data_IF_520412414165
#
_entry.id   IF_520412414165
#
_cell.length_a   1.000
_cell.length_b   1.000
_cell.length_c   1.000
_cell.angle_alpha   90.00
_cell.angle_beta   90.00
_cell.angle_gamma   90.00
#
_symmetry.space_group_name_H-M   'P 1'
#
loop_
_entity.id
_entity.type
_entity.pdbx_description
1 polymer ?
#
# COMPACT_ATOMS: atom_id res chain seq x y z
N UNK A 1 -9.84 7.70 16.52
CA UNK A 1 -9.76 8.59 17.10
C UNK A 1 -9.07 8.37 18.02
N UNK A 2 -9.34 7.85 19.04
CA UNK A 2 -8.78 7.58 20.69
C UNK A 2 -6.97 7.63 20.25
N UNK A 3 -6.51 6.95 19.32
CA UNK A 3 -5.12 7.27 18.79
C UNK A 3 -4.01 8.26 19.34
N UNK A 4 -5.19 9.35 18.01
CA UNK A 4 -4.50 10.04 18.11
C UNK A 4 -4.54 11.44 18.91
N UNK A 5 -6.26 11.36 19.20
CA UNK A 5 -6.88 12.20 20.67
C UNK A 5 -5.70 11.46 21.68
N UNK A 6 -4.97 10.81 22.16
CA UNK A 6 -4.39 10.20 23.33
C UNK A 6 -3.16 10.49 23.21
N UNK A 7 -2.19 10.89 22.01
CA UNK A 7 -1.11 11.39 21.32
C UNK A 7 -0.92 12.73 21.01
N UNK A 8 -2.31 13.23 21.44
CA UNK A 8 -2.31 14.83 20.90
C UNK A 8 -1.79 15.24 19.76
N UNK A 9 -1.54 14.27 18.81
CA UNK A 9 -1.07 14.02 17.40
C UNK A 9 -0.88 13.32 16.35
N UNK A 10 -1.45 13.29 15.15
CA UNK A 10 -2.24 12.25 14.34
C UNK A 10 -3.19 12.93 13.33
N UNK A 11 -3.66 12.18 12.15
CA UNK A 11 -4.68 12.43 11.28
C UNK A 11 -5.61 11.56 11.21
N UNK A 12 -7.10 11.87 12.37
CA UNK A 12 -7.95 10.91 12.36
C UNK A 12 -8.33 11.10 10.81
N UNK A 13 -8.43 12.18 10.08
CA UNK A 13 -10.64 12.21 9.43
C UNK A 13 -10.32 11.27 8.65
N UNK A 14 -9.35 11.35 7.59
CA UNK A 14 -8.95 10.54 6.46
C UNK A 14 -8.93 9.14 6.47
N UNK A 15 -8.27 8.57 8.02
CA UNK A 15 -8.90 7.24 8.54
C UNK A 15 -10.22 6.98 8.85
N UNK A 16 -11.14 7.93 9.32
CA UNK A 16 -12.58 7.39 9.52
C UNK A 16 -12.96 7.50 8.24
N UNK A 17 -12.99 8.58 7.31
CA UNK A 17 -13.62 8.19 5.87
C UNK A 17 -13.17 6.96 5.25
N UNK A 18 -12.14 6.79 5.21
CA UNK A 18 -11.33 5.17 4.79
C UNK A 18 -11.85 3.62 5.19
N UNK A 19 -11.97 4.28 6.51
CA UNK A 19 -12.41 2.99 7.69
C UNK A 19 -13.21 2.18 6.53
N UNK A 20 -14.04 1.94 5.93
CA UNK A 20 -15.10 1.34 5.49
C UNK A 20 -13.86 0.62 4.07
N UNK A 21 -13.64 1.38 3.38
CA UNK A 21 -12.53 0.73 2.48
C UNK A 21 -11.63 0.11 2.99
N UNK A 22 -11.19 0.18 4.01
CA UNK A 22 -9.97 -0.53 4.57
C UNK A 22 -10.82 -1.88 4.79
N UNK A 23 -11.49 -1.57 5.51
CA UNK A 23 -12.34 -3.15 5.70
C UNK A 23 -12.43 -3.66 4.40
N UNK A 24 -13.46 -3.38 3.43
CA UNK A 24 -13.57 -4.06 2.72
C UNK A 24 -12.03 -4.79 2.16
N UNK A 25 -11.26 -4.02 2.08
CA UNK A 25 -9.70 -4.56 1.19
C UNK A 25 -9.43 -5.55 2.34
N UNK A 26 -9.14 -5.29 3.48
CA UNK A 26 -8.41 -6.43 4.07
C UNK A 26 -9.21 -7.59 4.50
N UNK A 27 -10.33 -7.26 4.34
CA UNK A 27 -11.55 -8.52 5.18
C UNK A 27 -12.23 -9.57 3.83
N UNK A 28 -12.08 -8.86 2.75
CA UNK A 28 -13.32 -9.05 1.53
C UNK A 28 -11.97 -9.64 0.31
N UNK A 29 -11.15 -8.23 0.21
CA UNK A 29 -10.56 -8.29 -1.30
C UNK A 29 -9.12 -8.49 -1.36
N UNK A 30 -8.22 -8.02 -0.16
CA UNK A 30 -7.47 -8.93 -0.69
C UNK A 30 -6.79 -10.29 -0.31
N UNK A 31 -5.75 -10.43 -0.90
CA UNK A 31 -5.05 -12.19 -0.83
C UNK A 31 -4.03 -11.73 0.43
N UNK A 32 -3.86 -12.07 1.97
CA UNK A 32 -3.02 -11.93 2.80
C UNK A 32 -3.32 -13.22 3.84
N UNK A 33 -2.33 -13.27 4.17
CA UNK A 33 -2.53 -14.06 5.58
C UNK A 33 -1.99 -13.73 6.46
N UNK A 34 -2.44 -13.51 7.71
CA UNK A 34 -1.80 -13.09 8.74
C UNK A 34 -0.67 -13.68 9.81
N UNK A 35 -1.15 -15.03 9.72
CA UNK A 35 0.10 -16.00 10.13
C UNK A 35 1.36 -15.80 9.30
N UNK A 36 1.83 -15.56 8.24
CA UNK A 36 2.58 -15.75 7.53
C UNK A 36 2.42 -14.24 7.04
N UNK A 37 2.91 -13.08 7.44
CA UNK A 37 2.97 -11.80 6.70
C UNK A 37 4.30 -11.57 5.89
N UNK A 38 4.67 -12.33 5.63
CA UNK A 38 6.02 -13.02 4.60
C UNK A 38 5.59 -13.91 3.44
N UNK A 39 4.36 -14.07 3.20
CA UNK A 39 3.52 -14.80 2.08
C UNK A 39 4.39 -14.56 0.50
N UNK A 40 5.01 -15.06 0.08
CA UNK A 40 5.61 -14.37 -1.35
C UNK A 40 4.65 -14.06 -2.30
N UNK A 41 3.89 -14.61 -2.58
CA UNK A 41 2.15 -14.34 -2.97
C UNK A 41 1.03 -13.52 -2.78
N UNK A 42 1.39 -13.27 -1.07
CA UNK A 42 0.66 -12.27 -0.67
C UNK A 42 0.10 -11.08 -1.51
N UNK A 43 -0.90 -10.20 -1.39
CA UNK A 43 -1.40 -8.96 -2.08
C UNK A 43 -0.51 -7.57 -1.31
N UNK A 44 -0.07 -6.73 -1.54
CA UNK A 44 0.62 -5.68 -1.11
C UNK A 44 -0.69 -4.75 -1.10
N UNK A 45 -0.40 -3.73 0.55
CA UNK A 45 -0.89 -2.61 0.70
C UNK A 45 0.04 -1.75 1.15
N UNK A 46 -0.32 -0.53 0.10
CA UNK A 46 0.50 0.45 0.67
C UNK A 46 -0.43 1.56 0.90
N UNK A 47 0.18 2.40 1.95
CA UNK A 47 -0.45 3.67 2.53
C UNK A 47 0.17 5.01 1.97
N UNK A 48 0.15 5.42 0.85
CA UNK A 48 1.18 6.42 0.39
C UNK A 48 0.88 7.91 1.11
N UNK A 49 -0.34 8.16 1.51
CA UNK A 49 -0.85 9.41 2.61
C UNK A 49 -0.30 8.47 3.70
N UNK A 50 1.37 8.34 4.24
CA UNK A 50 1.69 7.77 5.42
C UNK A 50 1.30 8.31 6.66
N UNK A 51 0.68 9.65 6.81
CA UNK A 51 0.05 10.39 7.88
C UNK A 51 -0.85 9.89 8.66
N UNK A 52 -1.81 9.08 7.69
CA UNK A 52 -2.82 8.47 8.00
C UNK A 52 -2.49 7.15 8.98
N UNK A 53 -1.61 6.46 9.18
CA UNK A 53 -1.02 5.71 9.84
C UNK A 53 -2.07 4.51 10.62
N UNK A 54 -2.87 5.39 11.89
CA UNK A 54 -3.44 4.74 12.57
C UNK A 54 -4.93 3.64 11.38
N UNK A 55 -5.16 4.29 10.64
CA UNK A 55 -6.02 3.59 9.82
C UNK A 55 -5.51 2.40 9.32
N UNK A 56 -3.99 1.92 9.05
CA UNK A 56 -3.18 1.15 8.71
C UNK A 56 -3.16 0.01 9.91
N UNK A 57 -2.70 0.16 11.26
CA UNK A 57 -2.22 -0.08 12.31
C UNK A 57 -3.79 -0.57 12.70
N UNK A 58 -4.36 -0.03 12.62
CA UNK A 58 -5.77 -0.40 12.99
C UNK A 58 -6.17 -1.65 12.26
N UNK A 59 -6.06 -1.96 11.15
CA UNK A 59 -6.44 -3.27 10.38
C UNK A 59 -5.67 -4.01 10.39
N UNK A 60 -4.16 -4.23 10.44
CA UNK A 60 -2.70 -4.88 11.14
C UNK A 60 -3.62 -5.30 12.52
N UNK A 61 -4.00 -4.71 13.77
CA UNK A 61 -4.54 -5.04 15.12
C UNK A 61 -5.92 -6.26 14.55
N UNK A 62 -6.85 -5.66 13.68
CA UNK A 62 -8.04 -6.50 13.20
C UNK A 62 -7.44 -7.50 12.94
N UNK A 63 -6.80 -7.63 11.93
CA UNK A 63 -6.33 -8.70 11.06
C UNK A 63 -5.50 -9.37 11.64
N UNK A 64 -4.49 -9.68 13.25
CA UNK A 64 -4.26 -10.72 14.13
C UNK A 64 -2.68 -9.96 13.72
N UNK A 65 -2.47 -9.21 12.56
CA UNK A 65 -0.27 -9.18 12.31
C UNK A 65 0.25 -9.04 13.63
N UNK A 66 -0.20 -9.36 14.83
CA UNK A 66 0.61 -9.46 16.20
C UNK A 66 0.44 -7.98 17.20
N UNK A 67 -0.19 -7.23 16.08
CA UNK A 67 -0.68 -6.04 17.08
C UNK A 67 -1.94 -5.91 18.38
N UNK A 68 -1.51 -5.33 19.71
CA UNK A 68 -2.15 -5.33 20.46
C UNK A 68 -2.80 -4.37 20.49
N UNK A 69 -3.85 -4.30 21.53
CA UNK A 69 -4.59 -3.16 21.72
C UNK A 69 -4.05 -1.87 22.52
N UNK A 70 -3.15 -2.35 22.96
CA UNK A 70 -1.66 -1.32 24.12
C UNK A 70 -1.03 -0.73 22.84
N UNK A 71 -0.27 -1.34 21.79
CA UNK A 71 0.13 -0.63 20.49
C UNK A 71 -0.76 0.56 20.14
N UNK A 72 -1.86 0.05 20.25
CA UNK A 72 -2.64 1.65 19.48
C UNK A 72 -2.88 2.19 20.35
N UNK A 73 -3.18 2.24 21.45
CA UNK A 73 -2.95 3.03 22.85
C UNK A 73 -1.38 3.43 23.01
N UNK A 74 -0.28 3.33 22.50
CA UNK A 74 0.81 4.07 22.57
C UNK A 74 1.27 4.61 21.02
N UNK A 75 0.24 4.92 20.36
CA UNK A 75 0.43 5.86 18.74
C UNK A 75 1.06 6.66 19.01
N UNK A 76 2.09 7.17 18.45
CA UNK A 76 3.52 8.18 17.81
C UNK A 76 3.78 8.06 19.26
N UNK A 77 4.11 7.03 20.37
CA UNK A 77 5.01 7.35 21.46
C UNK A 77 6.08 6.58 21.22
N UNK A 78 6.93 7.31 21.64
CA UNK A 78 8.75 6.72 21.12
C UNK A 78 9.31 5.33 21.64
N UNK A 79 9.58 4.41 20.76
CA UNK A 79 9.68 2.99 20.75
C UNK A 79 8.47 2.16 20.95
N UNK A 80 7.44 2.97 19.91
CA UNK A 80 5.69 1.96 19.84
C UNK A 80 6.15 0.92 18.46
N UNK A 81 5.56 0.34 18.41
CA UNK A 81 5.33 -0.59 17.51
C UNK A 81 4.18 0.34 16.11
N UNK A 82 3.54 1.12 16.87
CA UNK A 82 2.66 2.00 16.01
C UNK A 82 3.62 3.56 15.96
N UNK A 83 4.47 4.27 15.03
CA UNK A 83 4.80 5.76 14.84
C UNK A 83 4.20 6.42 14.17
N UNK A 84 4.65 7.62 14.21
CA UNK A 84 3.55 8.34 13.54
C UNK A 84 2.87 8.12 12.01
N UNK A 85 4.36 7.41 11.17
CA UNK A 85 4.22 6.90 9.70
C UNK A 85 4.33 5.49 9.80
N UNK A 86 4.01 5.02 8.64
CA UNK A 86 4.19 3.29 8.57
C UNK A 86 5.68 2.95 8.26
N UNK A 87 6.33 2.08 9.17
CA UNK A 87 7.80 1.69 8.68
C UNK A 87 7.84 0.43 8.28
N UNK A 88 9.09 -0.13 7.35
CA UNK A 88 9.00 -1.24 7.26
C UNK A 88 9.77 -2.45 7.89
N UNK A 89 9.56 -3.49 8.18
CA UNK A 89 10.24 -4.23 8.94
C UNK A 89 10.31 -3.13 10.41
N UNK A 90 9.49 -2.54 10.76
CA UNK A 90 9.25 -1.94 12.36
C UNK A 90 7.86 -2.79 12.50
N UNK A 91 6.98 -2.69 11.68
CA UNK A 91 5.32 -3.33 12.11
C UNK A 91 5.09 -4.47 11.27
N UNK A 92 4.92 -5.13 11.86
CA UNK A 92 4.35 -6.45 10.92
C UNK A 92 2.89 -6.11 9.78
N UNK A 93 3.29 -6.42 8.68
CA UNK A 93 2.11 -6.15 7.51
C UNK A 93 2.12 -4.69 6.78
N UNK A 94 3.45 -4.04 7.38
CA UNK A 94 3.91 -3.00 6.07
C UNK A 94 4.68 -3.00 5.74
N UNK A 95 4.65 -3.07 4.23
CA UNK A 95 5.10 -3.07 2.97
C UNK A 95 5.67 -1.92 2.69
N UNK A 96 6.31 -0.62 3.04
CA UNK A 96 6.66 0.28 2.90
C UNK A 96 6.57 1.50 3.75
N UNK A 97 7.77 1.99 4.02
CA UNK A 97 8.09 2.85 4.89
C UNK A 97 7.57 4.09 3.85
N UNK A 98 6.80 5.15 4.58
CA UNK A 98 5.65 5.99 3.89
C UNK A 98 5.93 7.04 5.04
N UNK A 99 5.73 8.53 4.49
CA UNK A 99 5.31 10.22 5.35
C UNK A 99 5.65 11.26 4.11
N UNK A 100 6.93 11.30 3.22
CA UNK A 100 7.08 11.90 2.15
C UNK A 100 6.01 11.49 1.06
N UNK A 101 4.81 12.68 0.84
CA UNK A 101 4.35 12.44 -0.03
C UNK A 101 4.69 11.69 -1.73
N UNK A 102 3.87 10.82 -2.24
CA UNK A 102 3.82 10.37 -3.59
C UNK A 102 5.01 9.40 -3.63
N UNK A 103 6.04 9.26 -2.45
CA UNK A 103 6.59 8.03 -2.76
C UNK A 103 6.03 6.90 -2.64
N UNK A 104 5.49 6.76 -1.67
CA UNK A 104 4.74 5.26 -1.69
C UNK A 104 3.51 4.74 -2.58
N UNK A 105 3.55 5.62 -3.59
CA UNK A 105 2.83 5.75 -4.76
C UNK A 105 3.81 4.69 -5.68
N UNK A 106 4.53 5.56 -5.64
CA UNK A 106 5.74 5.27 -6.93
C UNK A 106 6.37 4.07 -6.12
N UNK A 107 6.49 3.02 -5.27
CA UNK A 107 7.14 2.19 -4.43
C UNK A 107 5.62 1.13 -4.64
N UNK A 108 4.41 1.17 -5.19
CA UNK A 108 4.07 0.95 -5.25
C UNK A 108 3.52 0.41 -7.11
N UNK A 109 3.94 1.35 -7.91
CA UNK A 109 4.76 1.46 -9.23
C UNK A 109 5.79 0.01 -9.32
N UNK A 110 6.79 0.73 -8.73
CA UNK A 110 7.73 -0.65 -8.24
C UNK A 110 7.83 -1.83 -7.87
N UNK A 111 6.64 -1.85 -7.33
CA UNK A 111 6.77 -3.71 -6.92
C UNK A 111 5.60 -3.97 -7.85
N UNK A 112 4.44 -3.21 -8.56
CA UNK A 112 3.64 -4.04 -9.56
C UNK A 112 4.90 -4.10 -10.52
N UNK A 113 6.09 -3.49 -11.05
CA UNK A 113 6.88 -4.31 -12.17
C UNK A 113 7.48 -5.15 -11.72
N UNK A 114 7.77 -5.57 -10.56
CA UNK A 114 8.26 -6.34 -9.80
C UNK A 114 7.86 -8.31 -9.88
N UNK A 115 6.18 -7.92 -9.66
CA UNK A 115 5.14 -8.54 -9.91
C UNK A 115 5.33 -9.22 -11.20
N UNK A 116 5.16 -8.53 -12.30
CA UNK A 116 4.87 -8.56 -13.65
C UNK A 116 6.06 -9.29 -14.48
N UNK A 117 7.44 -8.92 -13.83
CA UNK A 117 8.68 -9.62 -14.27
C UNK A 117 8.67 -10.76 -13.28
N UNK A 118 8.42 -11.21 -12.25
CA UNK A 118 8.58 -12.36 -11.70
C UNK A 118 7.25 -13.07 -12.34
N UNK A 119 6.33 -13.06 -12.27
CA UNK A 119 5.07 -13.44 -13.28
C UNK A 119 5.75 -13.97 -14.28
N UNK A 120 6.31 -13.56 -14.94
CA UNK A 120 6.72 -13.97 -15.99
C UNK A 120 7.55 -14.61 -16.40
N UNK A 121 8.43 -14.38 -15.02
CA UNK A 121 10.28 -15.68 -14.94
C UNK A 121 9.15 -17.27 -14.30
N UNK A 122 8.43 -16.99 -13.40
CA UNK A 122 8.18 -17.88 -12.74
C UNK A 122 6.27 -18.64 -12.83
N UNK A 123 5.70 -17.94 -13.61
CA UNK A 123 4.72 -18.40 -13.92
C UNK A 123 3.04 -18.08 -12.86
N UNK A 124 1.99 -17.79 -13.11
CA UNK A 124 0.78 -17.17 -12.60
C UNK A 124 0.37 -17.79 -11.78
N UNK A 125 1.24 -19.20 -11.47
CA UNK A 125 0.63 -20.40 -10.65
C UNK A 125 1.38 -20.18 -9.50
N UNK A 126 2.80 -19.29 -8.79
CA UNK A 126 3.76 -18.94 -8.28
C UNK A 126 3.43 -17.69 -8.07
N UNK A 127 3.43 -16.65 -8.83
CA UNK A 127 3.45 -14.94 -9.01
C UNK A 127 2.28 -14.48 -9.61
N UNK A 128 0.90 -14.00 -8.66
CA UNK A 128 -0.04 -13.50 -9.19
C UNK A 128 -0.90 -12.62 -8.19
N UNK A 129 0.00 -11.84 -7.62
CA UNK A 129 -0.36 -11.07 -6.31
C UNK A 129 -0.82 -9.44 -6.90
N UNK A 130 -1.64 -8.59 -6.11
CA UNK A 130 -1.98 -7.04 -6.43
C UNK A 130 -0.99 -6.58 -5.48
N UNK A 131 -1.32 -5.30 -6.29
CA UNK A 131 -0.61 -4.13 -5.40
C UNK A 131 -1.71 -2.90 -5.32
N UNK A 132 -1.99 -2.79 -4.18
CA UNK A 132 -2.97 -2.09 -3.72
C UNK A 132 -2.76 -0.69 -3.39
N UNK A 133 -2.63 0.68 -3.35
CA UNK A 133 -2.17 1.58 -3.00
C UNK A 133 -3.00 2.95 -3.04
N UNK A 134 -3.95 3.23 -1.84
CA UNK A 134 -4.14 4.18 -0.97
C UNK A 134 -3.43 5.42 -0.87
N UNK A 135 -3.75 6.69 -1.97
CA UNK A 135 -3.33 7.84 -2.04
C UNK A 135 -4.18 8.91 -2.17
N UNK A 136 -4.00 10.30 -1.27
CA UNK A 136 -4.80 11.34 -1.43
C UNK A 136 -4.29 12.36 -2.43
N UNK A 137 -4.78 13.84 -2.94
CA UNK A 137 -4.67 14.67 -3.39
C UNK A 137 -3.19 15.29 -3.48
N UNK A 138 -2.44 15.00 -2.15
CA UNK A 138 -1.08 15.65 -1.91
C UNK A 138 -0.11 14.72 -2.60
N UNK A 139 -0.02 13.23 -2.71
CA UNK A 139 0.68 12.80 -3.29
C UNK A 139 0.30 12.55 -4.53
N UNK A 140 -0.89 12.90 -5.23
CA UNK A 140 -0.79 12.85 -6.73
C UNK A 140 -0.51 13.87 -6.92
N UNK A 141 -0.12 15.02 -6.66
CA UNK A 141 0.85 16.31 -7.00
C UNK A 141 2.04 16.51 -7.15
N UNK A 142 2.38 15.01 -6.16
CA UNK A 142 4.12 15.03 -6.06
C UNK A 142 4.60 14.97 -7.71
N UNK A 143 5.67 15.14 -8.05
CA UNK A 143 6.10 15.25 -9.74
C UNK A 143 6.81 13.85 -9.40
N UNK A 144 7.44 12.92 -8.25
CA UNK A 144 7.73 10.93 -8.81
C UNK A 144 6.33 10.67 -8.70
N UNK A 145 4.84 10.77 -8.74
CA UNK A 145 3.78 10.19 -8.96
C UNK A 145 3.68 10.55 -10.03
N UNK A 146 3.70 11.57 -10.59
CA UNK A 146 3.57 11.38 -12.29
C UNK A 146 4.38 10.92 -13.53
N UNK A 147 5.50 11.01 -12.80
CA UNK A 147 6.83 9.84 -13.45
C UNK A 147 6.18 8.47 -13.65
N UNK A 148 5.92 7.85 -12.01
CA UNK A 148 5.81 6.77 -11.68
C UNK A 148 4.48 6.43 -12.54
N UNK A 149 3.15 7.27 -12.22
CA UNK A 149 1.88 6.71 -13.07
C UNK A 149 1.91 6.63 -14.75
N UNK A 150 2.66 7.42 -15.26
CA UNK A 150 3.37 7.57 -16.86
C UNK A 150 3.76 6.24 -17.38
N UNK A 151 5.07 6.28 -16.32
CA UNK A 151 5.30 4.53 -16.48
C UNK A 151 4.63 3.18 -16.48
N UNK A 152 3.56 3.30 -15.23
CA UNK A 152 2.78 2.34 -14.64
C UNK A 152 1.99 1.92 -16.21
N UNK A 153 1.54 2.92 -16.97
CA UNK A 153 0.55 2.62 -17.62
C UNK A 153 1.21 2.63 -18.80
N UNK A 154 2.62 3.10 -19.41
CA UNK A 154 2.99 2.55 -20.48
C UNK A 154 3.49 0.75 -20.12
N UNK A 155 4.11 0.67 -19.19
CA UNK A 155 4.14 -1.02 -19.31
C UNK A 155 2.66 -2.07 -18.91
N UNK A 156 1.33 -1.46 -18.83
CA UNK A 156 0.67 -2.49 -18.75
C UNK A 156 0.45 -2.69 -17.36
N UNK A 157 0.38 -2.16 -16.31
CA UNK A 157 0.69 -2.89 -15.03
C UNK A 157 -0.55 -3.30 -14.57
N UNK A 158 -1.41 -3.92 -15.18
CA UNK A 158 -2.29 -4.84 -14.74
C UNK A 158 -3.25 -5.21 -13.34
N UNK A 159 -2.17 -5.38 -12.78
CA UNK A 159 -1.96 -6.26 -11.10
C UNK A 159 -1.90 -4.02 -10.14
N UNK A 160 -1.74 -3.55 -10.56
CA UNK A 160 -1.60 -2.12 -9.73
C UNK A 160 -2.77 -1.39 -9.70
N UNK A 161 -3.61 -1.31 -8.85
CA UNK A 161 -4.93 -0.58 -8.27
C UNK A 161 -4.82 0.05 -7.18
N UNK A 162 -4.68 1.53 -7.63
CA UNK A 162 -4.56 2.89 -7.19
C UNK A 162 -6.01 3.42 -6.68
N UNK A 163 -6.07 3.58 -5.29
CA UNK A 163 -7.23 4.02 -4.55
C UNK A 163 -7.27 5.61 -4.29
N UNK A 164 -7.59 6.96 -4.78
CA UNK A 164 -7.64 8.36 -5.05
C UNK A 164 -8.33 8.09 -4.03
N UNK A 165 -8.44 8.56 -2.54
CA UNK A 165 -8.92 9.35 -1.82
C UNK A 165 -9.20 10.89 -2.26
N UNK A 166 -10.42 10.61 -3.02
CA UNK A 166 -10.49 12.48 -3.41
C UNK A 166 -11.35 13.27 -2.60
N UNK A 167 -11.02 13.39 -1.29
CA UNK A 167 -11.78 14.32 -0.04
C UNK A 167 -11.81 16.18 -0.43
N UNK A 168 -11.13 16.45 -1.44
CA UNK A 168 -11.37 17.72 -1.71
C UNK A 168 -10.44 18.49 -0.66
N UNK A 169 -9.46 18.25 0.44
CA UNK A 169 -8.87 18.85 1.30
C UNK A 169 -7.55 18.05 1.45
N UNK A 170 -6.98 19.49 1.99
CA UNK A 170 -5.53 19.18 2.44
C UNK A 170 -5.48 19.63 3.58
N UNK A 171 -4.37 20.01 4.60
CA UNK A 171 -3.90 20.22 5.40
C UNK A 171 -4.38 21.70 5.56
N UNK A 172 -4.05 22.62 4.83
CA UNK A 172 -4.69 24.29 4.47
C UNK A 172 -5.69 24.95 4.18
N UNK A 173 -6.37 23.78 3.72
CA UNK A 173 -7.47 24.08 3.15
C UNK A 173 -7.73 22.88 1.67
N UNK A 174 -9.18 23.76 0.94
CA UNK A 174 -9.34 22.87 -0.24
C UNK A 174 -8.53 22.99 -1.34
N UNK A 175 -8.95 21.73 -2.24
CA UNK A 175 -7.50 20.69 -3.14
C UNK A 175 -7.33 21.85 -4.09
N UNK A 176 -8.62 23.21 -4.40
CA UNK A 176 -8.73 24.18 -5.34
C UNK A 176 -8.24 24.92 -5.53
N UNK A 177 -7.25 25.76 -4.14
CA UNK A 177 -6.21 26.57 -4.00
C UNK A 177 -5.32 26.26 -4.76
N UNK A 178 -4.79 25.03 -5.19
CA UNK A 178 -3.57 24.36 -6.18
C UNK A 178 -4.02 24.01 -7.42
N UNK A 179 -5.14 22.99 -6.86
CA UNK A 179 -5.07 22.23 -8.17
C UNK A 179 -6.24 22.33 -9.12
N UNK A 180 -6.04 22.33 -10.39
CA UNK A 180 -7.00 23.04 -11.27
C UNK A 180 -7.32 21.98 -12.41
N UNK A 181 -6.73 20.96 -12.43
CA UNK A 181 -5.97 19.95 -13.70
C UNK A 181 -7.57 18.93 -13.38
N UNK A 182 -7.63 18.23 -14.25
CA UNK A 182 -8.98 16.87 -14.42
C UNK A 182 -7.75 15.76 -14.13
N UNK A 183 -7.93 15.17 -12.85
CA UNK A 183 -6.77 14.30 -12.50
C UNK A 183 -7.47 12.79 -13.46
N UNK A 184 -8.32 12.71 -13.76
CA UNK A 184 -9.36 11.48 -14.35
C UNK A 184 -8.82 11.41 -15.61
N UNK A 185 -8.62 12.58 -16.72
CA UNK A 185 -8.20 13.04 -17.96
C UNK A 185 -6.46 12.66 -17.83
N UNK A 186 -5.92 13.35 -17.11
CA UNK A 186 -4.70 12.99 -16.71
C UNK A 186 -4.12 11.42 -16.62
N UNK A 187 -4.39 10.92 -16.08
CA UNK A 187 -4.54 9.21 -15.55
C UNK A 187 -4.79 8.58 -17.19
N UNK A 188 -6.01 9.04 -17.82
CA UNK A 188 -6.27 8.40 -18.77
C UNK A 188 -5.46 8.60 -19.91
N UNK A 189 -4.54 9.56 -20.10
CA UNK A 189 -3.59 9.91 -21.15
C UNK A 189 -2.00 9.07 -20.61
N UNK A 190 -2.21 8.50 -19.86
CA UNK A 190 -0.96 7.93 -19.00
C UNK A 190 -1.16 6.69 -19.72
N UNK A 191 -2.34 5.93 -20.40
CA UNK A 191 -3.17 4.56 -20.24
C UNK A 191 -3.73 3.87 -19.54
N UNK A 192 -4.16 5.06 -18.18
CA UNK A 192 -4.70 3.90 -17.30
C UNK A 192 -6.10 3.54 -17.59
N UNK A 193 -6.59 2.39 -16.60
CA UNK A 193 -8.36 2.31 -16.69
C UNK A 193 -8.69 3.56 -15.57
N UNK A 194 -9.58 4.08 -15.69
CA UNK A 194 -10.22 5.13 -14.45
C UNK A 194 -11.28 5.08 -14.43
N UNK A 195 -11.51 4.86 -13.31
CA UNK A 195 -12.90 4.90 -12.83
C UNK A 195 -13.43 5.62 -11.70
N UNK A 196 -14.61 6.25 -11.94
CA UNK A 196 -15.16 7.65 -11.58
C UNK A 196 -16.23 6.78 -10.36
N UNK A 197 -16.06 6.66 -9.37
CA UNK A 197 -17.53 5.82 -8.63
C UNK A 197 -18.40 6.96 -7.97
N UNK A 198 -17.90 8.20 -7.84
CA UNK A 198 -18.30 8.73 -7.13
C UNK A 198 -18.27 7.90 -5.45
N UNK A 199 -19.46 9.50 -4.73
CA UNK A 199 -19.70 9.18 -3.22
C UNK A 199 -20.13 7.38 -3.05
N UNK A 200 -19.56 6.09 -3.08
CA UNK A 200 -19.73 5.27 -2.37
C UNK A 200 -19.12 4.92 -1.10
N UNK A 201 -18.26 5.74 -0.36
CA UNK A 201 -17.35 5.22 0.79
C UNK A 201 -17.82 4.65 1.50
N UNK A 202 -19.50 4.70 1.92
CA UNK A 202 -20.11 4.05 3.01
C UNK A 202 -20.59 3.02 2.36
N UNK A 203 -20.52 2.27 1.24
CA UNK A 203 -21.43 1.48 0.62
C UNK A 203 -20.10 0.11 0.34
N UNK A 204 -20.11 -0.66 1.24
CA UNK A 204 -19.33 -1.92 1.65
C UNK A 204 -19.39 -3.02 0.31
N UNK A 205 -20.67 -3.45 0.15
CA UNK A 205 -20.47 -3.86 -0.70
C UNK A 205 -20.57 -3.29 -2.33
N UNK A 206 -20.58 -1.87 -2.77
CA UNK A 206 -20.25 -1.36 -4.10
C UNK A 206 -19.02 -1.32 -3.60
N UNK A 207 -17.85 -0.77 -2.75
CA UNK A 207 -16.79 -0.80 -2.84
C UNK A 207 -16.24 -2.51 -2.67
N UNK A 208 -16.50 -3.69 -2.90
CA UNK A 208 -15.74 -4.87 -2.66
C UNK A 208 -16.51 -5.03 -4.19
N UNK A 209 -17.23 -4.81 -5.39
CA UNK A 209 -17.42 -4.40 -6.54
C UNK A 209 -16.72 -4.07 -7.28
N UNK A 210 -16.32 -2.88 -7.21
CA UNK A 210 -14.99 -2.10 -7.94
C UNK A 210 -13.77 -2.34 -7.78
N UNK A 211 -13.72 -2.77 -6.16
CA UNK A 211 -12.41 -3.25 -6.19
C UNK A 211 -11.86 -4.97 -6.99
N UNK A 212 -13.06 -5.48 -7.34
CA UNK A 212 -13.02 -6.87 -7.61
C UNK A 212 -13.03 -6.55 -9.49
N UNK A 213 -13.54 -5.69 -10.10
CA UNK A 213 -13.74 -5.58 -10.59
C UNK A 213 -11.99 -4.62 -11.64
N UNK A 214 -11.86 -3.98 -10.51
CA UNK A 214 -10.31 -3.34 -11.10
C UNK A 214 -9.25 -4.30 -11.35
N UNK A 215 -9.33 -5.50 -10.47
CA UNK A 215 -8.68 -6.63 -10.72
C UNK A 215 -8.84 -7.27 -11.88
N UNK A 216 -9.65 -7.34 -12.59
CA UNK A 216 -9.88 -7.91 -13.87
C UNK A 216 -9.23 -7.03 -15.51
N UNK A 217 -8.91 -6.06 -14.94
CA UNK A 217 -8.15 -5.01 -16.03
C UNK A 217 -6.87 -5.46 -16.69
N UNK A 218 -6.63 -5.00 -17.92
CA UNK A 218 -5.15 -5.29 -18.66
C UNK A 218 -3.94 -4.69 -18.19
N UNK A 219 -4.66 -2.77 -17.23
CA UNK A 219 -4.13 -1.64 -17.14
C UNK A 219 -3.94 -1.37 -16.01
N UNK A 220 -3.09 -0.60 -15.37
CA UNK A 220 -3.40 -0.24 -14.21
C UNK A 220 -4.45 0.86 -13.77
N UNK A 221 -5.25 0.38 -12.69
CA UNK A 221 -6.45 1.00 -12.61
C UNK A 221 -6.76 2.26 -11.42
N UNK A 222 -6.92 3.51 -11.66
CA UNK A 222 -7.28 4.47 -10.49
C UNK A 222 -8.76 4.26 -10.31
N UNK A 223 -9.15 4.26 -9.10
CA UNK A 223 -10.11 4.41 -8.66
C UNK A 223 -10.90 5.45 -7.82
N UNK A 224 -11.42 6.42 -8.46
CA UNK A 224 -11.35 7.68 -7.92
C UNK A 224 -12.84 7.68 -7.09
N UNK A 225 -12.37 7.89 -5.96
CA UNK A 225 -13.30 7.43 -4.80
C UNK A 225 -13.89 8.82 -4.30
N UNK A 226 -14.80 9.53 -4.03
CA UNK A 226 -15.54 10.56 -3.21
C UNK A 226 -15.64 9.96 -2.09
N UNK A 227 -14.68 10.66 -0.99
CA UNK A 227 -14.78 10.68 1.10
C UNK A 227 -15.27 11.71 1.09
N UNK A 228 -15.60 11.76 2.52
CA UNK A 228 -16.19 12.89 3.03
C UNK A 228 -14.83 13.33 4.69
N UNK A 229 -13.70 13.50 4.57
CA UNK A 229 -12.76 13.74 5.55
C UNK A 229 -13.83 13.69 7.27
N UNK A 230 -13.45 13.18 7.88
CA UNK A 230 -13.99 13.49 9.17
C UNK A 230 -15.27 12.93 9.59
N UNK A 231 -15.90 12.40 8.34
CA UNK A 231 -17.06 11.81 8.57
C UNK A 231 -17.22 10.36 9.49
N UNK A 232 -18.07 10.22 10.41
CA UNK A 232 -19.14 10.82 10.26
C UNK A 232 -19.02 11.83 11.65
N UNK A 233 -18.25 12.54 11.77
CA UNK A 233 -18.44 13.49 12.78
C UNK A 233 -19.17 14.90 12.42
N UNK A 234 -19.83 15.10 13.61
CA UNK A 234 -21.12 16.35 13.41
C UNK A 234 -20.58 17.53 12.90
N UNK A 235 -19.43 17.80 13.32
CA UNK A 235 -18.65 19.37 13.39
C UNK A 235 -17.74 19.48 12.43
N UNK A 236 -16.51 18.07 11.99
CA UNK A 236 -15.64 18.43 10.94
C UNK A 236 -15.61 17.83 10.24
N UNK A 237 -16.58 17.38 9.52
CA UNK A 237 -16.62 16.92 8.14
C UNK A 237 -16.41 18.04 7.05
N UNK A 238 -15.66 17.71 5.88
CA UNK A 238 -15.14 18.03 5.09
C UNK A 238 -14.29 19.65 5.38
N UNK A 239 -14.05 19.49 6.35
CA UNK A 239 -13.10 20.73 7.04
C UNK A 239 -11.23 20.24 6.90
N UNK A 240 -10.55 21.16 6.91
CA UNK A 240 -9.17 21.02 7.17
C UNK A 240 -8.70 21.00 8.51
N UNK A 241 -9.42 21.21 9.55
CA UNK A 241 -9.55 20.73 10.25
C UNK A 241 -9.26 19.37 10.86
N UNK A 242 -10.26 18.19 10.26
CA UNK A 242 -10.23 16.89 10.30
C UNK A 242 -9.24 16.49 9.59
N UNK A 243 -8.10 16.91 8.58
CA UNK A 243 -6.86 16.54 8.40
C UNK A 243 -5.95 16.34 9.37
N UNK A 244 -5.42 17.41 9.87
CA UNK A 244 -3.72 17.57 10.66
C UNK A 244 -4.14 17.80 12.21
N UNK A 245 -5.40 17.59 12.77
CA UNK A 245 -5.82 18.57 14.04
C UNK A 245 -6.36 17.06 14.28
N UNK A 246 -5.93 16.80 15.91
CA UNK A 246 -6.42 15.82 16.55
C UNK A 246 -7.84 16.12 17.42
N UNK A 247 -9.16 15.55 17.59
CA UNK A 247 -10.12 15.64 17.79
C UNK A 247 -10.07 16.15 19.39
N UNK A 248 -10.69 16.84 19.92
CA UNK A 248 -10.98 17.20 21.25
C UNK A 248 -11.64 16.16 21.84
N UNK A 249 -11.62 15.46 23.22
CA UNK A 249 -12.67 14.74 24.00
C UNK A 249 -14.11 14.70 24.07
N UNK A 250 -14.28 16.30 23.62
CA UNK A 250 -15.93 16.54 23.59
C UNK A 250 -15.77 16.15 21.83
N UNK A 251 -15.58 16.35 20.95
CA UNK A 251 -15.86 15.85 19.60
C UNK A 251 -15.25 13.74 19.34
N UNK A 252 -14.86 13.62 19.89
CA UNK A 252 -14.68 12.24 19.95
C UNK A 252 -16.12 11.40 20.57
N UNK A 253 -16.34 12.24 22.07
CA UNK A 253 -17.84 11.45 22.42
C UNK A 253 -18.81 11.98 21.43
N UNK A 254 -18.87 13.39 20.96
CA UNK A 254 -19.88 13.84 19.96
C UNK A 254 -20.11 12.50 18.63
N UNK A 255 -19.03 12.67 18.32
CA UNK A 255 -19.03 11.32 16.97
C UNK A 255 -19.35 9.96 17.39
N UNK A 256 -18.50 9.50 18.48
CA UNK A 256 -19.24 8.02 18.97
C UNK A 256 -20.61 7.97 19.34
N UNK A 257 -21.11 8.97 20.08
CA UNK A 257 -22.93 9.40 19.85
C UNK A 257 -23.58 8.96 18.38
N UNK A 258 -23.11 9.81 17.53
CA UNK A 258 -23.43 9.85 16.30
C UNK A 258 -23.35 8.21 15.70
N UNK A 259 -22.45 7.37 15.85
CA UNK A 259 -21.92 6.49 15.38
C UNK A 259 -22.60 5.33 15.95
N UNK A 260 -23.00 5.10 17.34
CA UNK A 260 -23.93 4.48 18.04
C UNK A 260 -22.96 3.34 18.63
N UNK A 261 -21.87 3.50 19.21
CA UNK A 261 -20.90 3.14 19.88
C UNK A 261 -20.94 3.87 21.32
N UNK A 262 -20.43 2.71 22.09
CA UNK A 262 -19.91 3.37 23.58
C UNK A 262 -18.90 4.20 23.48
N UNK A 263 -19.02 5.66 24.57
CA UNK A 263 -17.96 6.52 24.98
C UNK A 263 -16.78 5.89 25.94
N UNK A 264 -16.50 5.23 25.06
CA UNK A 264 -15.35 4.24 26.02
C UNK A 264 -14.25 4.14 25.60
N UNK A 265 -13.22 4.85 25.94
CA UNK A 265 -11.49 4.34 25.21
C UNK A 265 -11.00 3.51 24.39
N UNK A 266 -10.10 3.64 23.08
CA UNK A 266 -10.35 2.01 22.74
C UNK A 266 -10.89 1.19 22.43
N UNK A 267 -12.67 1.44 23.00
CA UNK A 267 -13.71 0.20 22.72
C UNK A 267 -13.32 -0.72 21.56
N UNK A 268 -12.88 -1.84 21.68
CA UNK A 268 -12.72 -2.74 21.21
C UNK A 268 -13.23 -4.21 21.30
N UNK A 269 -14.30 -4.48 21.82
CA UNK A 269 -15.12 -5.80 22.01
C UNK A 269 -14.60 -6.95 21.53
N UNK A 270 -13.48 -7.89 22.79
CA UNK A 270 -12.93 -9.05 22.57
C UNK A 270 -13.83 -9.92 21.48
N UNK A 271 -14.61 -9.90 21.65
CA UNK A 271 -15.65 -11.09 20.64
C UNK A 271 -16.25 -10.64 18.92
N UNK A 272 -15.79 -9.22 18.81
CA UNK A 272 -15.53 -8.63 17.42
C UNK A 272 -14.36 -8.94 17.12
N UNK A 273 -12.98 -8.50 17.53
CA UNK A 273 -11.89 -8.88 17.44
C UNK A 273 -11.68 -10.40 16.95
N UNK A 274 -11.97 -11.39 17.80
CA UNK A 274 -11.76 -12.54 17.21
C UNK A 274 -12.41 -13.14 16.54
N UNK A 275 -13.63 -12.79 16.36
CA UNK A 275 -14.68 -13.11 15.23
C UNK A 275 -13.93 -12.59 13.90
N UNK A 276 -13.12 -11.01 14.19
CA UNK A 276 -12.94 -10.55 12.73
C UNK A 276 -11.10 -11.11 12.44
N UNK A 277 -10.18 -11.92 13.27
CA UNK A 277 -9.75 -12.46 13.17
C UNK A 277 -9.73 -13.96 13.01
N UNK A 278 -10.67 -14.49 13.04
CA UNK A 278 -11.17 -15.84 12.60
C UNK A 278 -11.29 -15.85 11.35
N UNK A 279 -12.26 -14.78 10.44
CA UNK A 279 -12.15 -14.57 9.47
C UNK A 279 -11.76 -14.45 8.45
N UNK A 280 -10.77 -12.99 8.64
CA UNK A 280 -9.25 -13.06 8.06
C UNK A 280 -8.51 -14.43 8.18
N UNK A 281 -8.23 -14.89 8.94
CA UNK A 281 -7.17 -15.65 8.85
C UNK A 281 -7.78 -17.19 8.72
N UNK A 282 -8.99 -17.49 8.59
CA UNK A 282 -9.27 -18.72 7.55
C UNK A 282 -9.73 -18.70 6.44
N UNK A 283 -9.80 -17.72 5.36
CA UNK A 283 -9.30 -16.93 4.12
C UNK A 283 -7.81 -16.72 3.72
N UNK A 284 -7.17 -15.94 4.46
CA UNK A 284 -5.45 -16.66 4.25
C UNK A 284 -4.68 -17.44 4.40
N UNK A 285 -5.58 -18.45 5.42
CA UNK A 285 -5.05 -20.16 5.11
C UNK A 285 -5.22 -20.59 3.90
N UNK A 286 -6.64 -20.55 3.58
CA UNK A 286 -6.78 -21.56 2.38
C UNK A 286 -6.43 -20.90 1.03
N UNK A 287 -6.36 -19.35 1.17
CA UNK A 287 -5.90 -18.65 0.00
C UNK A 287 -4.02 -18.91 -0.20
N UNK A 288 -3.30 -19.18 1.03
CA UNK A 288 -2.02 -19.66 0.92
C UNK A 288 -1.79 -21.37 1.14
N UNK A 289 -2.44 -22.28 1.37
CA UNK A 289 -2.46 -23.69 1.03
C UNK A 289 -2.94 -23.87 -0.27
N UNK A 290 -3.79 -23.01 -0.84
CA UNK A 290 -4.00 -23.04 -2.76
C UNK A 290 -2.61 -22.54 -3.58
N UNK A 291 -2.23 -21.59 -2.78
CA UNK A 291 -0.87 -21.23 -3.43
C UNK A 291 0.19 -22.19 -3.71
N UNK A 292 0.62 -22.42 -2.18
CA UNK A 292 1.52 -23.53 -2.01
C UNK A 292 1.29 -24.99 -2.72
N UNK A 293 0.05 -25.24 -2.92
CA UNK A 293 -0.03 -26.41 -3.99
C UNK A 293 0.27 -26.43 -4.95
N UNK A 294 0.28 -25.25 -5.54
CA UNK A 294 0.29 -24.56 -6.94
C UNK A 294 1.40 -24.49 -7.66
N UNK A 295 2.40 -23.59 -6.50
CA UNK A 295 3.77 -23.08 -6.79
C UNK A 295 4.99 -24.31 -6.42
N UNK A 296 4.37 -25.29 -6.30
CA UNK A 296 5.62 -26.40 -5.77
C UNK A 296 6.97 -25.86 -6.67
N UNK A 297 6.54 -26.57 -8.63
CA UNK A 297 7.52 -26.68 -9.49
C UNK A 297 8.35 -25.08 -9.25
N UNK A 298 8.06 -23.72 -9.03
CA UNK A 298 8.88 -22.75 -9.28
C UNK A 298 9.34 -22.71 -7.84
N UNK A 299 8.80 -22.51 -6.49
CA UNK A 299 9.70 -22.36 -5.58
C UNK A 299 10.58 -23.10 -5.22
N UNK A 300 10.34 -24.56 -5.74
CA UNK A 300 11.78 -25.17 -5.57
C UNK A 300 13.00 -25.32 -6.39
N UNK A 301 12.54 -23.81 -7.15
CA UNK A 301 13.79 -24.22 -8.62
C UNK A 301 14.98 -23.24 -7.67
N UNK A 302 16.16 -23.23 -8.32
CA UNK A 302 17.24 -22.68 -8.13
C UNK A 302 16.78 -21.02 -8.13
N UNK A 303 16.74 -20.59 -9.62
CA UNK A 303 16.25 -19.37 -9.33
C UNK A 303 15.05 -18.78 -8.65
N UNK A 304 14.08 -19.59 -7.92
CA UNK A 304 13.19 -18.61 -7.55
C UNK A 304 14.17 -18.33 -5.86
N UNK A 305 14.84 -19.36 -5.37
CA UNK A 305 15.26 -19.41 -4.52
C UNK A 305 16.82 -18.38 -4.39
N UNK A 306 17.10 -17.91 -5.56
CA UNK A 306 18.16 -16.80 -5.52
C UNK A 306 17.36 -15.54 -5.54
N UNK A 307 16.20 -15.54 -6.39
CA UNK A 307 15.65 -14.23 -6.48
C UNK A 307 15.26 -13.32 -5.24
N UNK A 308 14.50 -14.28 -4.44
CA UNK A 308 13.87 -13.79 -3.05
C UNK A 308 14.81 -13.89 -2.01
N UNK A 309 16.24 -14.95 -2.37
CA UNK A 309 17.23 -14.28 -1.39
C UNK A 309 18.23 -13.12 -1.57
N UNK A 310 17.95 -12.12 -2.90
CA UNK A 310 17.98 -11.29 -3.17
C UNK A 310 19.98 -11.65 -3.40
N UNK A 311 19.86 -12.96 -4.39
CA UNK A 311 21.18 -13.19 -4.85
C UNK A 311 21.01 -13.83 -5.69
N UNK A 312 22.50 -14.52 -6.40
CA UNK A 312 22.64 -14.48 -7.31
C UNK A 312 22.94 -16.55 -7.46
N UNK A 313 22.43 -16.81 -9.02
CA UNK A 313 22.97 -18.62 -8.61
C UNK A 313 24.59 -18.80 -8.70
N UNK A 314 24.62 -19.71 -8.28
CA UNK A 314 26.29 -20.30 -7.99
C UNK A 314 27.18 -19.88 -9.10
N UNK A 315 28.08 -18.97 -8.96
CA UNK A 315 29.17 -18.63 -10.00
C UNK A 315 29.07 -17.11 -10.22
N UNK A 316 27.68 -16.47 -10.12
CA UNK A 316 27.65 -14.95 -10.55
C UNK A 316 28.42 -14.24 -10.73
N UNK A 317 29.43 -14.24 -9.83
CA UNK A 317 30.27 -13.50 -9.48
C UNK A 317 31.68 -13.66 -10.00
N UNK A 318 31.82 -15.10 -10.57
CA UNK A 318 32.69 -15.28 -11.53
C UNK A 318 33.71 -14.72 -12.14
N UNK A 319 32.77 -14.12 -13.25
CA UNK A 319 33.59 -13.19 -14.87
C UNK A 319 33.45 -11.75 -14.35
N UNK A 320 33.50 -11.76 -13.19
CA UNK A 320 33.31 -9.97 -12.94
C UNK A 320 34.63 -9.35 -13.53
N UNK A 321 34.41 -7.93 -14.34
CA UNK A 321 35.34 -7.44 -14.39
C UNK A 321 36.89 -6.81 -13.58
N UNK A 322 37.82 -7.14 -13.35
CA UNK A 322 38.89 -6.74 -12.85
C UNK A 322 39.63 -5.59 -13.45
N UNK A 323 40.11 -4.84 -12.76
CA UNK A 323 41.12 -3.97 -13.28
C UNK A 323 42.21 -3.37 -12.53
N UNK A 324 43.16 -3.11 -13.31
CA UNK A 324 44.31 -2.79 -12.81
C UNK A 324 44.46 -1.31 -12.06
N UNK A 325 45.95 -1.29 -11.52
CA UNK A 325 46.04 0.01 -11.05
C UNK A 325 46.81 0.91 -11.95
N UNK A 326 45.88 2.15 -12.75
CA UNK A 326 46.44 2.73 -13.61
C UNK A 326 45.62 2.44 -14.63
N UNK A 327 44.28 1.66 -14.89
CA UNK A 327 43.22 1.36 -15.52
C UNK A 327 42.52 2.83 -15.90
N UNK A 328 42.40 3.43 -17.04
CA UNK A 328 41.18 4.46 -17.12
C UNK A 328 40.03 3.87 -17.71
N UNK A 329 39.26 3.73 -17.21
CA UNK A 329 37.95 3.20 -17.45
C UNK A 329 36.77 3.88 -17.44
N UNK A 330 35.71 4.68 -18.06
CA UNK A 330 34.52 5.28 -18.13
C UNK A 330 33.88 4.01 -17.10
N UNK A 331 33.04 4.86 -15.93
CA UNK A 331 32.29 3.86 -14.82
C UNK A 331 31.07 3.17 -15.68
N UNK A 332 30.57 4.16 -16.76
CA UNK A 332 29.47 3.68 -17.64
C UNK A 332 29.19 2.05 -18.16
N UNK A 333 30.86 1.91 -18.32
CA UNK A 333 31.43 1.18 -19.27
C UNK A 333 31.71 0.10 -18.44
N UNK A 334 32.29 0.53 -17.08
CA UNK A 334 32.59 -0.28 -15.85
C UNK A 334 31.47 -1.51 -15.16
N UNK A 335 29.98 -0.26 -15.11
CA UNK A 335 28.79 -1.41 -14.75
C UNK A 335 28.47 -2.40 -16.05
N UNK A 336 28.34 -1.48 -17.05
CA UNK A 336 27.98 -1.77 -18.28
C UNK A 336 28.82 -3.59 -18.20
N UNK A 337 30.05 -3.94 -18.44
CA UNK A 337 31.07 -5.15 -18.24
C UNK A 337 30.14 -5.85 -17.03
N UNK A 338 30.32 -5.29 -15.91
CA UNK A 338 29.52 -6.21 -14.36
C UNK A 338 28.09 -6.51 -15.02
N UNK A 339 27.06 -6.04 -15.65
CA UNK A 339 25.47 -6.32 -16.01
C UNK A 339 25.95 -7.64 -17.10
N UNK A 340 26.86 -7.15 -17.91
CA UNK A 340 27.10 -8.23 -19.02
C UNK A 340 27.47 -9.50 -18.84
N UNK A 341 28.34 -9.68 -17.74
CA UNK A 341 28.92 -10.78 -17.16
C UNK A 341 27.85 -11.30 -15.93
N UNK A 342 26.60 -10.82 -15.21
CA UNK A 342 26.21 -10.83 -14.29
C UNK A 342 24.57 -11.24 -14.35
N UNK A 343 24.07 -10.33 -15.41
CA UNK A 343 22.53 -10.51 -15.65
C UNK A 343 22.23 -12.03 -15.30
N UNK A 344 22.03 -12.68 -16.59
CA UNK A 344 21.99 -14.19 -16.71
C UNK A 344 21.66 -15.10 -15.46
N UNK A 345 22.88 -14.25 -14.70
CA UNK A 345 22.74 -15.14 -13.22
C UNK A 345 22.27 -14.70 -11.93
N UNK A 346 21.67 -13.28 -12.27
CA UNK A 346 21.19 -12.74 -11.24
C UNK A 346 19.00 -12.56 -11.66
N UNK A 347 18.70 -13.69 -11.17
CA UNK A 347 17.35 -13.75 -11.53
C UNK A 347 16.13 -12.61 -10.66
N UNK A 348 16.74 -12.57 -9.87
CA UNK A 348 15.80 -10.74 -9.26
C UNK A 348 16.41 -9.42 -9.77
N UNK A 349 17.08 -9.25 -10.23
CA UNK A 349 17.67 -8.36 -11.00
C UNK A 349 17.02 -7.77 -12.19
N UNK A 350 16.25 -6.26 -12.06
CA UNK A 350 16.15 -5.68 -12.99
C UNK A 350 16.56 -4.50 -13.36
N UNK A 351 16.97 -3.68 -14.39
CA UNK A 351 18.05 -2.72 -15.21
C UNK A 351 17.11 -2.20 -16.02
N UNK A 352 17.24 -0.47 -15.95
CA UNK A 352 16.78 0.34 -17.05
C UNK A 352 18.04 1.46 -16.86
N UNK A 353 17.74 2.32 -17.55
CA UNK A 353 18.08 3.77 -17.94
C UNK A 353 17.46 4.37 -18.70
N UNK A 354 17.61 5.89 -18.41
CA UNK A 354 16.79 7.19 -18.72
C UNK A 354 18.38 7.45 -20.20
N UNK A 355 17.36 8.20 -21.26
CA UNK A 355 18.93 8.41 -22.23
C UNK A 355 19.73 7.67 -22.59
N UNK A 356 19.15 6.60 -22.70
CA UNK A 356 20.04 5.92 -23.67
C UNK A 356 20.24 6.02 -25.31
#
# INVERSE_FOLDING_TARGET
MDGPLTANSGHQGTGMALAPLAHVLYSRVMKHDPADPHWTDRDRFILSGGHVSILQYSMLFLCGYGLQLEDLQQFRQWGSLTPGHPEVGHTAGVEVTTGPLGQGFANAVGMAIAEANLRARFGADAVDHHTFVVAGDGCLMEGVSHEAASWAGHLGLGHLVCIFDDNKITIDGATDLTVSEDTAARFRSYGWDVQEVGDISNDVDALEAVLNAAKETAQPTLIMLRTHIGYPSPDHVDTNHAHGNPFTSEDVTRTKAVMGIPDEPFWAPSELVEAYRAHVGARGAASHAAWRAASVSATESADWRAAWAQNGLDGWNTDLPVYEQGDSVATRKAIQKALDATFALLPGLMSGSADL
#
